data_IF_595052427353
#
_entry.id   IF_595052427353
#
_cell.length_a   1.000
_cell.length_b   1.000
_cell.length_c   1.000
_cell.angle_alpha   90.00
_cell.angle_beta   90.00
_cell.angle_gamma   90.00
#
_symmetry.space_group_name_H-M   'P 1'
#
loop_
_entity.id
_entity.type
_entity.pdbx_description
1 polymer ?
#
# COMPACT_ATOMS: atom_id res chain seq x y z
N UNK A 1 -8.28 -80.40 16.14
CA UNK A 1 -8.29 -79.38 14.69
C UNK A 1 -9.18 -77.99 14.92
N UNK A 2 -8.89 -77.44 15.40
CA UNK A 2 -9.50 -75.81 15.16
C UNK A 2 -8.61 -74.75 14.52
N UNK A 3 -8.91 -74.32 13.04
CA UNK A 3 -7.97 -73.29 12.47
C UNK A 3 -8.75 -71.86 13.35
N UNK A 4 -7.98 -71.08 13.57
CA UNK A 4 -8.08 -69.87 13.86
C UNK A 4 -7.39 -68.79 12.67
N UNK A 5 -8.60 -68.35 12.10
CA UNK A 5 -8.65 -66.99 11.19
C UNK A 5 -8.08 -65.83 12.28
N UNK A 6 -6.70 -65.29 12.28
CA UNK A 6 -6.74 -63.82 12.56
C UNK A 6 -7.17 -62.88 11.42
N UNK A 7 -7.92 -62.25 11.10
CA UNK A 7 -8.11 -61.19 10.12
C UNK A 7 -7.47 -59.83 10.66
N UNK A 8 -6.46 -59.51 10.28
CA UNK A 8 -5.92 -58.56 10.32
C UNK A 8 -6.90 -57.43 9.21
N UNK A 9 -6.98 -56.27 10.49
CA UNK A 9 -7.69 -55.00 10.02
C UNK A 9 -6.87 -54.01 9.49
N UNK A 10 -6.41 -53.82 8.55
CA UNK A 10 -5.78 -52.75 8.20
C UNK A 10 -6.18 -51.51 8.14
N UNK A 11 -5.88 -50.66 8.73
CA UNK A 11 -6.57 -48.84 9.03
C UNK A 11 -6.03 -48.22 8.43
N UNK A 12 -6.25 -47.77 6.69
CA UNK A 12 -5.93 -46.62 6.34
C UNK A 12 -6.10 -45.59 6.83
N UNK A 13 -5.09 -45.07 7.45
CA UNK A 13 -5.27 -43.25 7.46
C UNK A 13 -5.04 -42.71 6.30
N UNK A 14 -6.43 -42.07 5.96
CA UNK A 14 -6.33 -41.43 4.69
C UNK A 14 -5.70 -39.98 5.46
N UNK A 15 -4.72 -39.25 5.35
CA UNK A 15 -3.80 -38.17 5.70
C UNK A 15 -4.79 -36.93 4.67
N UNK A 16 -6.02 -36.34 4.86
CA UNK A 16 -6.59 -35.75 3.82
C UNK A 16 -5.72 -34.12 3.76
N UNK A 17 -4.87 -34.14 3.29
CA UNK A 17 -3.52 -32.78 2.63
C UNK A 17 -4.60 -31.80 2.21
N UNK A 18 -5.19 -30.86 3.74
CA UNK A 18 -5.93 -29.79 3.17
C UNK A 18 -4.76 -28.80 2.77
N UNK A 19 -5.26 -28.44 1.55
CA UNK A 19 -4.37 -27.31 1.11
C UNK A 19 -4.48 -26.37 1.60
N UNK A 20 -3.39 -25.66 2.42
CA UNK A 20 -3.03 -23.84 3.17
C UNK A 20 -3.43 -23.45 1.98
N UNK A 21 -4.57 -22.42 2.00
CA UNK A 21 -5.02 -21.48 0.83
C UNK A 21 -4.89 -20.09 1.60
N UNK A 22 -3.30 -20.00 1.81
CA UNK A 22 -3.00 -18.36 2.03
C UNK A 22 -4.03 -17.53 1.20
N UNK A 23 -4.98 -17.06 2.35
CA UNK A 23 -5.60 -15.85 2.26
C UNK A 23 -4.92 -15.14 1.26
N UNK A 24 -4.65 -14.51 0.58
CA UNK A 24 -4.09 -13.29 -0.40
C UNK A 24 -5.32 -12.19 0.33
N UNK A 25 -4.37 -11.45 0.84
CA UNK A 25 -4.86 -10.09 1.49
C UNK A 25 -5.65 -9.33 0.40
N UNK A 26 -6.94 -9.33 0.17
CA UNK A 26 -7.36 -7.90 -0.71
C UNK A 26 -6.66 -7.02 -0.27
N UNK A 27 -5.66 -6.58 -1.87
CA UNK A 27 -4.74 -5.69 -1.54
C UNK A 27 -5.40 -4.28 -2.88
N UNK A 28 -5.96 -5.10 -3.82
CA UNK A 28 -6.55 -4.31 -4.96
C UNK A 28 -7.68 -3.19 -4.00
N UNK A 29 -6.96 -1.79 -5.02
CA UNK A 29 -8.39 -0.50 -4.59
C UNK A 29 -9.05 -0.40 -5.89
N UNK A 30 -10.18 -0.52 -5.46
CA UNK A 30 -11.63 -0.47 -6.36
C UNK A 30 -11.49 0.75 -6.82
N UNK A 31 -12.07 1.03 -7.96
CA UNK A 31 -12.36 3.02 -8.74
C UNK A 31 -12.88 3.28 -7.76
N UNK A 32 -14.25 3.02 -6.84
CA UNK A 32 -14.55 4.26 -5.92
C UNK A 32 -13.69 4.08 -4.97
N UNK A 33 -12.71 3.93 -4.34
CA UNK A 33 -12.07 4.49 -3.99
C UNK A 33 -10.71 5.23 -4.63
N UNK A 34 -10.93 5.82 -5.37
CA UNK A 34 -9.54 6.67 -5.82
C UNK A 34 -10.01 7.95 -5.27
N UNK A 35 -8.73 8.22 -4.89
CA UNK A 35 -8.49 10.03 -4.26
C UNK A 35 -9.01 10.92 -5.14
N UNK A 36 -8.58 11.36 -6.23
CA UNK A 36 -8.77 12.09 -7.28
C UNK A 36 -7.27 12.62 -7.58
N UNK A 37 -6.02 12.04 -6.93
CA UNK A 37 -5.00 13.16 -6.60
C UNK A 37 -3.92 12.92 -8.26
N UNK A 38 -4.71 11.45 -8.83
CA UNK A 38 -4.09 10.81 -10.29
C UNK A 38 -4.55 11.69 -11.15
N UNK A 39 -5.67 12.50 -10.85
CA UNK A 39 -6.80 13.06 -12.11
C UNK A 39 -7.21 12.35 -13.04
N UNK A 40 -5.92 11.29 -13.66
CA UNK A 40 -7.27 10.73 -14.50
C UNK A 40 -6.20 9.05 -14.64
N UNK A 41 -7.22 8.07 -14.31
CA UNK A 41 -6.82 6.78 -14.14
C UNK A 41 -7.42 5.67 -15.03
N UNK A 42 -7.40 6.16 -16.30
CA UNK A 42 -8.69 5.60 -17.50
C UNK A 42 -7.31 4.00 -18.18
N UNK A 43 -5.66 4.64 -17.63
CA UNK A 43 -4.52 3.90 -18.31
C UNK A 43 -4.05 2.82 -17.37
N UNK A 44 -4.63 2.78 -15.75
CA UNK A 44 -4.72 1.68 -14.78
C UNK A 44 -5.31 0.39 -15.12
N UNK A 45 -4.28 -0.36 -15.14
CA UNK A 45 -4.71 -1.87 -15.19
C UNK A 45 -4.29 -2.39 -13.81
N UNK A 46 -5.04 -3.75 -13.72
CA UNK A 46 -4.67 -4.43 -12.34
C UNK A 46 -3.86 -5.85 -12.96
N UNK A 47 -2.88 -5.11 -12.26
CA UNK A 47 -1.59 -6.17 -12.08
C UNK A 47 -0.67 -6.61 -10.68
N UNK A 48 -0.15 -7.61 -10.74
CA UNK A 48 0.56 -7.86 -9.57
C UNK A 48 1.88 -7.57 -9.59
N UNK A 49 2.37 -6.89 -7.81
CA UNK A 49 3.71 -6.78 -7.93
C UNK A 49 4.59 -7.61 -7.92
N UNK A 50 6.00 -7.14 -7.10
CA UNK A 50 7.19 -8.30 -7.56
C UNK A 50 6.81 -8.84 -6.16
N UNK A 51 5.69 -9.08 -5.37
CA UNK A 51 5.37 -9.80 -4.05
C UNK A 51 4.46 -10.64 -4.00
N UNK A 52 3.55 -10.36 -5.59
CA UNK A 52 2.34 -10.78 -5.99
C UNK A 52 1.15 -10.44 -5.52
N UNK A 53 1.10 -8.91 -4.98
CA UNK A 53 -0.09 -8.26 -4.38
C UNK A 53 -0.41 -7.54 -5.25
N UNK A 54 -1.69 -7.51 -5.88
CA UNK A 54 -2.71 -7.23 -6.56
C UNK A 54 -2.84 -5.40 -6.46
N UNK A 55 -2.41 -4.58 -7.38
CA UNK A 55 -2.71 -3.37 -7.93
C UNK A 55 -3.44 -3.27 -9.06
N UNK A 56 -3.43 -1.78 -9.05
CA UNK A 56 -3.88 -0.82 -10.17
C UNK A 56 -2.66 -0.10 -10.43
N UNK A 57 -2.11 -0.16 -12.12
CA UNK A 57 -0.97 0.13 -12.44
C UNK A 57 -0.81 0.31 -13.57
N UNK A 58 0.22 1.46 -14.54
CA UNK A 58 0.07 1.77 -15.50
C UNK A 58 1.86 1.95 -16.04
N UNK A 59 2.11 1.37 -16.74
CA UNK A 59 3.62 1.80 -17.06
C UNK A 59 3.65 2.16 -19.01
N UNK A 60 4.41 3.40 -19.20
CA UNK A 60 4.19 3.48 -20.69
C UNK A 60 5.45 3.14 -20.79
N UNK A 61 5.61 2.51 -22.46
CA UNK A 61 6.81 1.91 -23.23
C UNK A 61 7.89 3.01 -23.00
N UNK A 62 7.97 4.39 -22.87
CA UNK A 62 8.70 5.67 -22.86
C UNK A 62 9.61 4.93 -21.43
N UNK A 63 9.06 5.01 -20.20
CA UNK A 63 9.78 4.79 -19.15
C UNK A 63 10.99 3.69 -19.02
N UNK A 64 10.95 2.62 -19.89
CA UNK A 64 11.53 1.66 -20.48
C UNK A 64 12.57 1.90 -21.47
N UNK A 65 12.61 2.44 -22.35
CA UNK A 65 13.13 2.98 -23.41
C UNK A 65 14.99 2.86 -23.23
N UNK A 66 15.09 3.43 -21.61
CA UNK A 66 16.68 3.57 -21.71
C UNK A 66 16.92 4.84 -21.58
N UNK A 67 16.15 6.19 -21.61
CA UNK A 67 16.26 7.17 -21.68
C UNK A 67 16.33 7.69 -19.91
N UNK A 68 15.78 7.12 -19.16
CA UNK A 68 16.13 7.61 -17.90
C UNK A 68 17.13 7.04 -16.58
N UNK A 69 17.50 7.60 -16.18
CA UNK A 69 18.93 7.04 -15.26
C UNK A 69 19.26 8.07 -14.08
N UNK A 70 17.74 8.89 -13.79
CA UNK A 70 17.61 9.50 -12.52
C UNK A 70 16.40 10.09 -12.01
N UNK A 71 16.41 10.09 -10.77
CA UNK A 71 14.87 10.70 -9.80
C UNK A 71 14.89 11.62 -9.59
N UNK A 72 14.10 12.53 -9.39
CA UNK A 72 13.54 13.93 -8.54
C UNK A 72 12.37 12.97 -7.82
N UNK A 73 12.71 13.24 -6.41
CA UNK A 73 11.77 12.74 -5.88
C UNK A 73 11.28 14.11 -4.78
N UNK A 74 9.85 14.26 -5.13
CA UNK A 74 8.89 14.87 -4.52
C UNK A 74 8.74 14.69 -2.83
N UNK A 75 8.24 15.90 -2.41
CA UNK A 75 7.89 15.35 -0.99
C UNK A 75 6.59 14.85 -1.22
N UNK A 76 6.74 13.64 -0.42
CA UNK A 76 5.43 12.80 -0.04
C UNK A 76 4.18 13.28 0.20
N UNK A 77 2.93 13.48 0.03
CA UNK A 77 1.81 14.57 0.67
C UNK A 77 0.46 13.63 0.96
N UNK A 78 -0.33 14.06 2.13
CA UNK A 78 -1.57 13.65 1.92
C UNK A 78 -2.16 14.13 0.96
N UNK A 79 -3.43 13.51 0.44
CA UNK A 79 -4.38 14.11 -0.71
C UNK A 79 -5.60 13.14 -0.57
N UNK A 80 -7.10 13.71 -0.07
CA UNK A 80 -6.89 15.09 0.90
C UNK A 80 -6.31 15.64 1.79
N UNK A 81 -5.87 16.94 1.83
CA UNK A 81 -5.46 17.24 3.00
C UNK A 81 -6.24 16.61 4.53
N UNK A 82 -5.56 16.43 5.10
CA UNK A 82 -5.90 15.13 6.48
C UNK A 82 -6.57 15.78 7.52
N UNK A 83 -7.62 15.89 7.90
CA UNK A 83 -8.50 16.65 9.21
C UNK A 83 -7.94 15.75 10.52
N UNK A 84 -7.82 16.54 11.57
CA UNK A 84 -8.07 16.32 13.38
C UNK A 84 -8.82 14.25 13.42
N UNK A 85 -8.52 13.92 13.54
CA UNK A 85 -9.45 12.41 14.27
C UNK A 85 -9.17 12.05 15.22
N UNK A 86 -9.91 11.70 16.44
CA UNK A 86 -9.49 10.87 17.24
C UNK A 86 -8.63 9.75 17.72
N UNK A 87 -8.48 8.91 16.44
CA UNK A 87 -7.75 7.86 16.00
C UNK A 87 -6.09 7.79 15.68
N UNK A 88 -6.32 8.81 15.03
CA UNK A 88 -4.46 9.51 14.41
C UNK A 88 -4.18 11.32 15.10
N UNK A 89 -3.20 11.47 15.18
CA UNK A 89 -3.33 13.12 15.42
C UNK A 89 -2.53 13.09 14.11
N UNK A 90 -2.18 14.73 14.05
CA UNK A 90 -1.42 15.10 13.15
C UNK A 90 -0.10 14.99 13.35
N UNK A 91 0.46 14.63 14.62
CA UNK A 91 1.70 14.17 14.80
C UNK A 91 2.23 12.80 14.47
N UNK A 92 1.43 11.70 14.72
CA UNK A 92 1.13 10.62 13.73
C UNK A 92 1.33 10.96 12.32
N UNK A 93 0.55 11.50 11.94
CA UNK A 93 0.39 11.77 10.18
C UNK A 93 1.58 12.33 9.75
N UNK A 94 2.16 13.04 10.51
CA UNK A 94 3.45 13.74 9.97
C UNK A 94 4.78 12.54 9.95
N UNK A 95 4.65 12.05 11.20
CA UNK A 95 5.46 10.62 11.58
C UNK A 95 5.68 9.74 9.81
N UNK A 96 4.18 9.35 9.91
CA UNK A 96 4.12 8.74 8.85
C UNK A 96 4.74 8.92 7.30
N UNK A 97 4.76 10.21 6.91
CA UNK A 97 5.01 10.72 5.98
C UNK A 97 5.92 11.39 5.91
N UNK A 98 7.07 11.44 6.76
CA UNK A 98 8.10 12.04 6.90
C UNK A 98 8.99 10.61 6.99
N UNK A 99 8.20 9.59 7.32
CA UNK A 99 9.51 8.27 7.51
C UNK A 99 8.91 7.60 6.13
N UNK A 100 8.12 7.89 5.61
CA UNK A 100 8.03 7.06 4.10
C UNK A 100 8.98 8.26 2.77
N UNK A 101 9.06 9.44 3.11
CA UNK A 101 9.78 10.35 2.54
C UNK A 101 11.20 9.66 2.47
N UNK A 102 11.75 9.58 3.90
CA UNK A 102 12.89 9.29 4.17
C UNK A 102 13.34 7.91 3.15
N UNK A 103 12.67 6.92 3.57
CA UNK A 103 13.16 5.57 3.09
C UNK A 103 12.94 5.40 1.56
N UNK A 104 11.83 6.23 1.21
CA UNK A 104 12.12 6.47 -0.46
C UNK A 104 13.22 6.51 -1.42
N UNK A 105 13.80 7.94 -0.34
CA UNK A 105 15.06 8.58 -0.96
C UNK A 105 15.83 7.69 -0.35
N UNK A 106 16.04 7.36 0.54
CA UNK A 106 17.30 6.15 0.60
C UNK A 106 17.33 4.88 0.18
N UNK A 107 16.40 3.86 -0.28
CA UNK A 107 16.36 2.90 -0.77
C UNK A 107 16.34 3.30 -2.43
N UNK A 108 15.67 3.96 -2.66
CA UNK A 108 15.58 4.61 -4.09
C UNK A 108 17.24 5.19 -4.59
N UNK A 109 17.89 5.75 -3.48
CA UNK A 109 19.21 6.41 -3.76
C UNK A 109 20.58 5.55 -3.97
N UNK A 110 20.03 4.19 -3.69
CA UNK A 110 20.65 3.41 -3.19
C UNK A 110 20.91 2.42 -4.71
N UNK A 111 19.72 2.52 -5.41
CA UNK A 111 19.42 1.74 -6.68
C UNK A 111 19.98 3.73 -7.92
N UNK A 112 19.64 4.17 -7.93
CA UNK A 112 19.96 5.57 -8.78
C UNK A 112 20.23 6.79 -8.27
N UNK A 113 21.17 7.86 -9.04
CA UNK A 113 21.13 9.02 -8.30
C UNK A 113 19.61 9.81 -8.49
N UNK A 114 19.59 10.04 -6.43
CA UNK A 114 18.39 11.17 -6.58
C UNK A 114 19.05 12.66 -6.39
N UNK A 115 18.11 13.20 -7.61
CA UNK A 115 18.45 14.71 -7.91
C UNK A 115 17.70 15.81 -7.66
N UNK A 116 17.79 16.87 -7.49
CA UNK A 116 16.98 18.11 -6.83
C UNK A 116 16.28 18.73 -8.28
N UNK A 117 16.42 18.61 -9.51
CA UNK A 117 16.34 19.74 -10.59
C UNK A 117 15.67 18.58 -11.56
N UNK A 118 14.84 18.87 -12.40
CA UNK A 118 14.64 18.36 -14.01
C UNK A 118 15.60 18.10 -14.55
N UNK A 119 15.77 17.23 -15.26
CA UNK A 119 16.50 17.04 -16.78
C UNK A 119 16.17 16.16 -17.58
N UNK A 120 16.68 16.36 -19.08
CA UNK A 120 16.15 14.70 -20.17
C UNK A 120 16.01 13.47 -19.48
N UNK A 121 17.43 13.25 -18.66
CA UNK A 121 17.48 11.89 -17.70
C UNK A 121 16.69 11.50 -16.69
N UNK A 122 15.89 12.46 -16.16
CA UNK A 122 15.32 12.72 -14.74
C UNK A 122 13.78 12.17 -14.62
N UNK A 123 13.28 11.18 -14.15
CA UNK A 123 11.99 11.30 -14.01
C UNK A 123 11.67 11.53 -12.41
N UNK A 124 10.44 12.26 -12.39
CA UNK A 124 9.81 13.09 -11.40
C UNK A 124 9.14 11.96 -10.72
N UNK A 125 9.08 11.71 -9.56
CA UNK A 125 8.15 10.83 -8.44
C UNK A 125 7.44 11.91 -7.93
N UNK A 126 5.64 11.90 -7.65
CA UNK A 126 4.73 12.34 -6.89
C UNK A 126 3.92 11.10 -6.43
N UNK A 127 3.96 11.61 -5.41
CA UNK A 127 3.23 10.56 -4.27
C UNK A 127 2.50 11.48 -3.35
N UNK A 128 0.99 10.46 -3.16
CA UNK A 128 0.27 11.02 -2.18
C UNK A 128 0.05 9.51 -1.06
N UNK A 129 -0.05 9.44 0.18
CA UNK A 129 -0.87 8.85 1.12
C UNK A 129 -2.37 9.27 0.65
N UNK A 130 -3.01 8.54 0.44
CA UNK A 130 -4.42 9.15 0.13
C UNK A 130 -5.42 8.34 0.97
N UNK A 131 -6.77 8.95 1.48
CA UNK A 131 -7.94 9.03 2.07
C UNK A 131 -9.14 8.08 1.43
N UNK A 132 -9.62 7.33 1.83
CA UNK A 132 -10.48 6.31 1.72
C UNK A 132 -11.94 6.99 1.54
N UNK A 133 -12.87 7.32 0.14
CA UNK A 133 -14.33 7.63 0.98
C UNK A 133 -15.20 6.32 1.21
N UNK A 134 -15.29 6.54 2.27
CA UNK A 134 -16.57 5.58 2.91
C UNK A 134 -18.09 5.68 2.05
N UNK A 135 -18.11 4.42 1.50
CA UNK A 135 -19.23 4.07 1.16
C UNK A 135 -20.81 4.01 1.23
N UNK A 136 -20.43 4.26 2.81
CA UNK A 136 -22.00 3.73 3.38
C UNK A 136 -22.45 4.89 4.18
N UNK A 137 -22.03 6.24 4.22
CA UNK A 137 -22.93 7.43 4.67
C UNK A 137 -22.89 7.89 3.54
N UNK A 138 -24.59 8.63 3.23
CA UNK A 138 -25.10 9.82 2.75
C UNK A 138 -24.30 10.58 2.87
N UNK A 139 -23.04 10.53 2.50
CA UNK A 139 -21.77 11.68 2.66
C UNK A 139 -21.84 12.25 0.80
N UNK A 140 -22.17 13.59 1.01
CA UNK A 140 -22.07 14.50 -0.13
C UNK A 140 -20.80 13.97 -0.77
N UNK A 141 -20.62 14.48 -1.62
CA UNK A 141 -19.24 14.19 -2.63
C UNK A 141 -18.05 14.49 -2.15
N UNK A 142 -17.99 15.44 -1.11
CA UNK A 142 -16.52 15.73 -0.33
C UNK A 142 -16.13 15.73 0.79
N UNK A 143 -17.07 14.77 1.65
CA UNK A 143 -16.40 14.16 2.84
C UNK A 143 -15.62 12.94 2.43
N UNK A 144 -14.25 12.97 2.32
CA UNK A 144 -13.34 12.37 2.18
C UNK A 144 -12.83 11.78 4.25
N UNK A 145 -13.31 10.90 4.34
CA UNK A 145 -12.72 10.06 5.13
C UNK A 145 -11.74 10.06 5.77
N UNK A 146 -11.17 10.97 6.34
CA UNK A 146 -9.53 10.66 7.08
C UNK A 146 -9.24 8.62 7.55
N UNK A 147 -8.54 8.71 6.92
CA UNK A 147 -6.89 7.45 7.31
C UNK A 147 -7.18 7.03 8.22
N UNK A 148 -8.09 7.38 9.93
CA UNK A 148 -7.98 7.01 11.14
C UNK A 148 -9.67 6.01 10.68
N UNK A 149 -10.36 6.49 9.84
CA UNK A 149 -12.55 6.23 9.98
C UNK A 149 -12.24 4.68 8.75
N UNK A 150 -11.14 4.33 8.31
CA UNK A 150 -10.58 2.99 7.41
C UNK A 150 -11.03 1.62 8.74
N UNK A 151 -10.06 2.41 10.24
CA UNK A 151 -10.17 1.50 11.44
C UNK A 151 -11.83 1.30 12.17
N UNK A 152 -12.63 2.36 11.59
CA UNK A 152 -13.76 1.95 12.45
C UNK A 152 -14.96 1.26 11.53
N UNK A 153 -14.90 1.43 10.18
CA UNK A 153 -15.69 0.67 9.15
C UNK A 153 -15.37 -1.02 9.41
N UNK A 154 -14.26 -1.32 9.96
CA UNK A 154 -14.21 -3.15 10.44
C UNK A 154 -14.83 -3.48 11.51
N UNK A 155 -15.22 -2.30 12.87
CA UNK A 155 -16.05 -2.97 13.58
C UNK A 155 -17.91 -3.11 13.24
N UNK A 156 -17.87 -2.59 12.58
CA UNK A 156 -20.05 -2.71 11.72
C UNK A 156 -19.82 -4.40 11.23
N UNK A 157 -18.87 -5.04 10.68
CA UNK A 157 -18.97 -6.39 9.71
C UNK A 157 -18.61 -7.53 11.04
N UNK A 158 -19.75 -7.97 11.54
CA UNK A 158 -19.54 -9.08 12.32
C UNK A 158 -18.18 -10.30 12.60
N UNK A 159 -17.55 -9.75 13.32
CA UNK A 159 -17.07 -11.49 13.75
C UNK A 159 -15.68 -11.70 13.66
N UNK A 160 -14.85 -11.15 12.96
CA UNK A 160 -13.61 -11.94 12.27
C UNK A 160 -12.76 -10.50 12.30
N UNK A 161 -11.75 -10.58 12.48
CA UNK A 161 -10.47 -9.96 12.78
C UNK A 161 -9.76 -8.63 12.14
N UNK A 162 -10.63 -7.65 12.82
CA UNK A 162 -10.99 -5.98 12.68
C UNK A 162 -9.96 -5.30 13.19
N UNK A 163 -8.72 -5.39 13.08
CA UNK A 163 -8.02 -4.48 13.56
C UNK A 163 -6.50 -4.30 12.74
N UNK A 164 -6.70 -4.64 11.59
CA UNK A 164 -4.84 -3.99 11.31
C UNK A 164 -5.11 -2.65 10.43
N UNK A 165 -4.38 -2.02 10.88
CA UNK A 165 -3.89 -0.87 9.88
C UNK A 165 -3.75 -0.51 8.53
N UNK A 166 -4.62 -0.06 8.04
CA UNK A 166 -4.41 -0.11 6.32
C UNK A 166 -4.15 1.45 5.78
N UNK A 167 -3.15 1.45 4.93
CA UNK A 167 -3.10 2.70 4.38
C UNK A 167 -3.21 2.73 3.00
N UNK A 168 -3.12 3.54 2.09
CA UNK A 168 -3.72 3.39 0.67
C UNK A 168 -2.84 4.57 -0.14
N UNK A 169 -1.98 4.56 -1.44
CA UNK A 169 -1.13 5.61 -1.80
C UNK A 169 -1.62 5.48 -3.04
N UNK A 170 -1.43 6.73 -3.50
CA UNK A 170 -1.24 7.50 -5.67
C UNK A 170 0.01 7.35 -5.86
N UNK A 171 0.63 6.96 -6.39
CA UNK A 171 2.12 7.85 -7.74
C UNK A 171 2.19 8.03 -9.03
N UNK A 172 2.36 8.29 -9.07
CA UNK A 172 2.89 8.47 -10.79
C UNK A 172 3.94 9.20 -10.94
N UNK A 173 4.75 9.15 -11.72
CA UNK A 173 6.09 9.03 -12.22
C UNK A 173 5.83 10.05 -13.58
N UNK A 174 6.73 10.78 -13.78
CA UNK A 174 6.38 11.95 -14.83
C UNK A 174 8.06 12.16 -15.79
N UNK A 175 8.12 12.23 -16.60
CA UNK A 175 8.96 12.80 -17.38
C UNK A 175 8.96 14.44 -16.83
N UNK A 176 10.51 14.55 -16.20
CA UNK A 176 10.62 15.65 -15.00
C UNK A 176 10.58 17.19 -16.06
N UNK A 177 10.49 17.08 -17.33
CA UNK A 177 10.51 18.32 -17.68
C UNK A 177 9.63 18.57 -19.10
N UNK A 178 8.75 18.05 -19.18
CA UNK A 178 7.68 17.72 -19.91
C UNK A 178 6.12 17.87 -19.53
N UNK A 179 6.68 16.69 -18.01
CA UNK A 179 5.69 16.79 -17.17
C UNK A 179 4.64 15.12 -17.67
N UNK A 180 5.04 14.73 -18.76
CA UNK A 180 4.21 13.75 -19.75
C UNK A 180 4.17 12.42 -18.62
N UNK A 181 2.89 11.83 -18.18
CA UNK A 181 3.42 10.66 -17.75
C UNK A 181 3.77 9.81 -17.94
N UNK A 182 4.49 8.85 -17.28
CA UNK A 182 5.35 7.70 -17.56
C UNK A 182 5.04 6.36 -16.96
N UNK A 183 4.07 6.46 -15.89
CA UNK A 183 3.70 5.41 -14.87
C UNK A 183 2.93 6.13 -13.88
N UNK A 184 1.80 5.06 -13.41
CA UNK A 184 0.87 5.74 -11.92
C UNK A 184 0.78 4.17 -11.42
N UNK A 185 0.22 4.06 -10.63
CA UNK A 185 0.12 3.00 -9.44
C UNK A 185 -0.76 3.64 -8.12
N UNK A 186 -1.97 2.66 -7.94
CA UNK A 186 -2.62 2.99 -6.93
C UNK A 186 -2.55 1.51 -5.92
N UNK A 187 -2.27 1.28 -4.79
CA UNK A 187 -2.01 0.47 -3.90
C UNK A 187 -2.89 0.57 -2.49
N UNK A 188 -2.90 -0.50 -1.72
CA UNK A 188 -3.52 -0.75 -0.78
C UNK A 188 -1.96 -1.09 0.35
N UNK A 189 -2.02 -1.04 1.10
CA UNK A 189 -1.20 -1.82 2.45
C UNK A 189 -2.05 -2.17 3.52
N UNK A 190 -1.57 -3.47 4.36
CA UNK A 190 -2.40 -3.84 5.49
C UNK A 190 -1.02 -3.99 6.38
N UNK A 191 -0.97 -3.00 7.47
CA UNK A 191 -0.17 -2.89 8.30
C UNK A 191 -0.66 -3.30 9.72
N UNK A 192 -0.10 -3.74 11.08
CA UNK A 192 -0.34 -4.57 12.30
C UNK A 192 -1.38 -4.12 12.83
N UNK A 193 -1.85 -4.94 13.79
CA UNK A 193 -3.06 -4.80 15.02
C UNK A 193 -3.00 -3.34 15.02
N UNK A 194 -4.13 -2.82 15.43
CA UNK A 194 -3.54 -1.54 16.28
C UNK A 194 -4.50 -2.39 17.83
N UNK A 195 -3.29 -2.02 18.77
CA UNK A 195 -3.31 -2.42 20.07
C UNK A 195 -3.43 -1.36 20.97
N UNK A 196 -2.48 -0.53 20.58
CA UNK A 196 -3.00 1.00 22.18
C UNK A 196 -3.37 1.23 22.04
N UNK A 197 -3.72 1.66 23.55
CA UNK A 197 -4.56 2.83 23.72
C UNK A 197 -3.37 4.31 23.99
N UNK A 198 -4.07 5.14 24.02
CA UNK A 198 -3.05 6.44 24.08
C UNK A 198 -3.22 6.78 26.01
N UNK A 199 -1.84 7.24 26.65
CA UNK A 199 -2.11 7.48 27.53
C UNK A 199 -3.03 8.94 27.76
N UNK A 200 -4.32 8.81 28.43
CA UNK A 200 -5.10 10.17 28.53
C UNK A 200 -6.57 9.77 27.94
N UNK A 201 -6.04 8.76 26.41
CA UNK A 201 -7.65 8.58 25.60
C UNK A 201 -8.68 8.00 26.74
N UNK A 202 -9.72 8.04 26.39
CA UNK A 202 -11.07 7.42 26.56
C UNK A 202 -10.76 5.83 26.83
N UNK A 203 -11.37 5.31 28.26
CA UNK A 203 -10.80 3.60 27.67
C UNK A 203 -11.37 2.59 26.80
N UNK A 204 -10.22 1.81 25.98
CA UNK A 204 -10.53 1.59 24.74
C UNK A 204 -10.66 2.41 23.48
N UNK A 205 -10.00 3.32 23.82
CA UNK A 205 -10.14 4.05 22.23
C UNK A 205 -8.42 3.68 21.97
N UNK A 206 -8.59 3.12 20.70
CA UNK A 206 -7.55 2.40 19.85
C UNK A 206 -6.65 4.07 19.47
N UNK A 207 -5.44 3.97 19.12
CA UNK A 207 -5.04 4.72 18.42
C UNK A 207 -4.12 4.53 17.43
N UNK A 208 -3.80 4.64 15.83
CA UNK A 208 -2.89 4.03 15.08
C UNK A 208 -1.52 5.22 15.30
N UNK A 209 -0.67 4.19 15.41
CA UNK A 209 1.00 4.55 15.33
C UNK A 209 1.71 4.69 14.27
N UNK A 210 2.73 5.22 14.09
CA UNK A 210 3.82 4.97 12.79
C UNK A 210 4.06 3.22 12.81
N UNK A 211 4.08 2.64 13.97
CA UNK A 211 4.94 1.36 14.30
C UNK A 211 3.92 0.55 13.19
N UNK A 212 2.62 1.15 13.73
CA UNK A 212 1.12 0.05 13.32
C UNK A 212 1.71 -0.19 11.44
N UNK A 213 1.79 1.28 11.05
CA UNK A 213 2.07 0.88 9.62
C UNK A 213 3.50 1.01 8.88
N UNK A 214 4.09 0.88 9.42
CA UNK A 214 6.01 0.70 9.20
C UNK A 214 6.02 -0.03 8.33
N UNK A 215 5.86 -1.36 8.44
CA UNK A 215 5.66 -2.82 7.50
C UNK A 215 5.14 -2.37 6.17
N UNK A 216 4.27 -1.13 6.21
CA UNK A 216 3.97 -0.86 4.78
C UNK A 216 4.65 -0.08 4.27
N UNK A 217 4.71 1.00 5.08
CA UNK A 217 6.08 1.86 4.19
C UNK A 217 7.21 1.57 3.81
N UNK A 218 7.68 0.83 4.67
CA UNK A 218 9.20 -0.32 4.18
C UNK A 218 9.28 -0.95 2.89
N UNK A 219 8.08 -1.86 2.87
CA UNK A 219 7.55 -2.32 1.96
C UNK A 219 7.20 -1.75 0.29
N UNK A 220 6.77 -0.35 0.78
CA UNK A 220 6.14 0.68 -0.65
C UNK A 220 7.58 0.66 -1.06
N UNK A 221 8.51 0.99 -0.49
CA UNK A 221 9.78 2.03 -0.52
C UNK A 221 11.13 1.03 -1.11
N UNK A 222 10.58 -0.28 -0.47
CA UNK A 222 11.33 -1.25 -1.00
C UNK A 222 11.12 -1.67 -2.86
N UNK A 223 9.42 -1.75 -2.92
CA UNK A 223 9.02 -2.36 -4.22
C UNK A 223 9.17 -1.01 -5.58
N UNK A 224 9.49 0.24 -4.52
CA UNK A 224 9.76 1.43 -5.38
C UNK A 224 11.51 1.75 -5.62
N UNK A 225 12.51 1.22 -5.05
CA UNK A 225 13.44 1.17 -4.97
C UNK A 225 13.48 -0.16 -6.35
N UNK A 226 13.29 -1.31 -5.90
CA UNK A 226 13.74 -2.90 -7.01
C UNK A 226 13.28 -1.99 -8.46
N UNK A 227 11.73 -1.78 -8.44
CA UNK A 227 11.13 -0.85 -9.36
C UNK A 227 11.96 0.02 -10.30
N UNK A 228 12.74 1.14 -9.59
CA UNK A 228 13.34 1.74 -10.25
C UNK A 228 14.57 1.65 -10.89
N UNK A 229 15.43 0.72 -10.15
CA UNK A 229 16.62 0.09 -9.95
C UNK A 229 16.71 -1.22 -11.51
N UNK A 230 15.64 -1.84 -11.99
CA UNK A 230 15.27 -2.58 -12.55
C UNK A 230 14.94 -2.12 -14.16
N UNK A 231 13.98 -0.65 -14.07
CA UNK A 231 13.65 -0.22 -15.27
C UNK A 231 14.96 1.14 -15.46
N UNK A 232 15.33 1.40 -14.82
CA UNK A 232 16.67 3.08 -15.06
C UNK A 232 17.77 2.62 -14.72
N UNK A 233 18.15 1.50 -14.15
CA UNK A 233 19.80 1.52 -14.10
C UNK A 233 20.07 1.14 -15.70
N UNK A 234 21.76 1.57 -16.02
CA UNK A 234 21.85 1.80 -17.41
C UNK A 234 22.82 0.43 -17.35
N UNK A 235 22.18 -0.26 -18.04
CA UNK A 235 22.55 -1.78 -19.05
C UNK A 235 24.33 -1.80 -19.20
#
# INVERSE_FOLDING_TARGET
MKNSYARALTVFVIALAMPLFAQASDTLVKKEHYSGFLKDYSQLKEEKDAKGNEVMRYISPALTSGKYHKVMIDRVVYYPAPKPDPHVDMTTLNQIRDYLNKELRQKIGAEVPVVNQPGPDVIRMHAAITAVKAENAALKAYQYIPIALIFQGIKAAAGTRAKDAELYVEMEILDSESGKRLGAVVRKGVGTEVKEEKEGAEKGEKMVMLDNVKPILDNWADLAAEFVGKNLKAK
#
